data_IF_818321578611
#
_entry.id   IF_818321578611
#
_cell.length_a   1.000
_cell.length_b   1.000
_cell.length_c   1.000
_cell.angle_alpha   90.00
_cell.angle_beta   90.00
_cell.angle_gamma   90.00
#
_symmetry.space_group_name_H-M   'P 1'
#
loop_
_entity.id
_entity.type
_entity.pdbx_description
1 polymer ?
#
# COMPACT_ATOMS: atom_id res chain seq x y z
N UNK A 1 -4.22 13.16 6.77
CA UNK A 1 -2.97 12.18 7.24
C UNK A 1 -1.72 13.12 7.05
N UNK A 2 -1.13 13.02 8.34
CA UNK A 2 0.57 13.61 7.79
C UNK A 2 1.15 12.71 6.77
N UNK A 3 2.18 13.60 5.70
CA UNK A 3 3.18 13.23 5.09
C UNK A 3 4.11 11.77 5.48
N UNK A 4 4.72 11.47 6.86
CA UNK A 4 5.16 10.47 7.10
C UNK A 4 4.27 9.32 7.31
N UNK A 5 3.18 9.64 7.64
CA UNK A 5 2.14 8.09 7.00
C UNK A 5 1.83 7.92 6.19
N UNK A 6 1.77 8.20 4.87
CA UNK A 6 2.14 7.41 3.85
C UNK A 6 2.46 6.53 3.02
N UNK A 7 2.39 5.45 3.03
CA UNK A 7 2.62 4.23 2.51
C UNK A 7 1.94 3.51 1.41
N UNK A 8 2.85 2.62 1.05
CA UNK A 8 1.81 0.92 0.18
C UNK A 8 2.14 -0.23 1.04
N UNK A 9 1.01 -0.70 1.65
CA UNK A 9 0.90 -2.05 2.51
C UNK A 9 1.35 -3.39 1.39
N UNK A 10 2.52 -3.95 1.61
CA UNK A 10 2.74 -4.65 0.69
C UNK A 10 2.01 -6.46 1.35
N UNK A 11 2.16 -6.06 2.95
CA UNK A 11 1.35 -7.56 3.61
C UNK A 11 0.95 -6.85 4.83
N UNK A 12 -0.14 -7.92 5.18
CA UNK A 12 -0.84 -7.62 6.69
C UNK A 12 -0.35 -9.38 7.47
N UNK A 13 -0.51 -9.69 8.66
CA UNK A 13 -0.45 -10.72 9.81
C UNK A 13 -1.88 -10.41 10.06
N UNK A 14 -2.44 -11.46 10.86
CA UNK A 14 -3.21 -11.55 12.25
C UNK A 14 -3.35 -12.39 12.91
N UNK A 15 -2.11 -13.03 13.03
CA UNK A 15 -1.24 -14.07 14.03
C UNK A 15 0.40 -13.64 13.83
N UNK A 16 0.67 -14.76 14.81
CA UNK A 16 2.72 -14.93 14.92
C UNK A 16 3.14 -15.34 13.84
N UNK A 17 3.36 -14.94 12.51
CA UNK A 17 4.20 -14.74 11.64
C UNK A 17 5.09 -15.26 12.32
N UNK A 18 6.47 -15.84 11.74
CA UNK A 18 8.28 -16.13 11.70
C UNK A 18 8.74 -14.95 10.76
N UNK A 19 8.42 -13.62 11.58
CA UNK A 19 9.03 -12.58 10.62
C UNK A 19 10.48 -12.82 10.40
N UNK A 20 11.36 -13.57 11.20
CA UNK A 20 12.75 -14.11 11.22
C UNK A 20 12.78 -14.73 9.69
N UNK A 21 11.95 -15.27 8.71
CA UNK A 21 12.12 -15.85 7.59
C UNK A 21 12.02 -14.52 6.53
N UNK A 22 11.44 -13.92 6.73
CA UNK A 22 12.00 -12.89 5.64
C UNK A 22 12.28 -11.48 6.03
N UNK A 23 13.37 -11.13 5.13
CA UNK A 23 14.22 -10.17 5.45
C UNK A 23 13.56 -8.64 4.80
N UNK A 24 13.20 -7.53 5.29
CA UNK A 24 12.61 -6.84 4.71
C UNK A 24 13.77 -6.24 3.11
N UNK A 25 12.85 -5.61 2.25
CA UNK A 25 14.10 -4.69 0.98
C UNK A 25 14.85 -4.10 1.33
N UNK A 26 16.01 -3.87 1.64
CA UNK A 26 16.92 -2.46 2.18
C UNK A 26 16.61 -1.54 0.75
N UNK A 27 16.39 -2.10 0.14
CA UNK A 27 16.40 -0.86 -1.31
C UNK A 27 15.25 -0.08 -1.40
N UNK A 28 15.14 1.12 -1.98
CA UNK A 28 14.14 1.96 -2.41
C UNK A 28 13.63 1.68 -3.60
N UNK A 29 12.23 2.18 -3.50
CA UNK A 29 11.28 1.78 -4.80
C UNK A 29 11.04 3.18 -5.13
N UNK A 30 11.90 3.42 -6.46
CA UNK A 30 10.59 4.69 -6.96
C UNK A 30 10.27 4.08 -8.33
N UNK A 31 8.29 4.58 -8.49
CA UNK A 31 7.78 4.20 -9.40
C UNK A 31 7.69 5.67 -10.38
N UNK A 32 7.69 5.45 -11.44
CA UNK A 32 8.25 6.29 -12.87
C UNK A 32 6.74 7.19 -12.87
N UNK A 33 6.44 8.27 -13.46
CA UNK A 33 5.64 9.02 -13.63
C UNK A 33 4.77 7.63 -14.67
N UNK A 34 3.48 7.85 -14.65
CA UNK A 34 2.41 7.01 -14.98
C UNK A 34 0.87 7.26 -15.20
N UNK A 35 0.05 6.91 -16.30
CA UNK A 35 -0.84 7.05 -16.59
C UNK A 35 -2.00 6.01 -16.18
N UNK A 36 -1.65 4.92 -15.81
CA UNK A 36 -2.37 3.69 -15.23
C UNK A 36 -1.96 3.87 -13.55
N UNK A 37 -2.81 5.33 -13.18
CA UNK A 37 -3.06 5.66 -11.70
C UNK A 37 -4.65 5.70 -12.04
N UNK A 38 -5.56 5.49 -10.49
CA UNK A 38 -6.55 5.69 -10.17
C UNK A 38 -7.12 6.26 -9.08
N UNK A 39 -7.66 7.30 -8.76
CA UNK A 39 -8.10 7.40 -7.51
C UNK A 39 -9.53 6.61 -6.88
N UNK A 40 -9.91 5.75 -6.20
CA UNK A 40 -11.08 5.23 -5.42
C UNK A 40 -10.99 5.69 -4.17
N UNK A 41 -12.27 5.08 -3.71
CA UNK A 41 -13.11 4.80 -2.15
C UNK A 41 -12.76 3.11 -2.02
N UNK A 42 -12.16 2.82 -0.88
CA UNK A 42 -12.04 1.61 -0.41
C UNK A 42 -12.73 1.87 1.34
N UNK A 43 -14.08 1.99 1.03
CA UNK A 43 -14.82 1.91 2.19
C UNK A 43 -14.91 2.84 2.97
N UNK A 44 -14.45 4.18 2.98
CA UNK A 44 -14.41 5.16 3.22
C UNK A 44 -13.02 5.88 3.73
N UNK A 45 -11.92 5.10 2.81
CA UNK A 45 -10.59 5.80 2.44
C UNK A 45 -10.14 5.66 1.18
N UNK A 46 -9.59 6.94 0.92
CA UNK A 46 -9.62 7.31 -0.93
C UNK A 46 -8.02 7.27 -0.87
N UNK A 47 -8.24 6.21 -1.60
CA UNK A 47 -6.71 5.69 -2.12
C UNK A 47 -6.36 6.36 -3.31
N UNK A 48 -4.95 6.14 -3.78
CA UNK A 48 -4.20 6.53 -4.95
C UNK A 48 -3.98 5.02 -5.64
N UNK A 49 -4.40 4.15 -6.50
CA UNK A 49 -4.22 3.16 -6.97
C UNK A 49 -2.97 3.20 -8.27
N UNK A 50 -2.09 2.15 -8.21
CA UNK A 50 -0.66 2.34 -8.98
C UNK A 50 -0.10 0.84 -9.81
N UNK A 51 -0.13 0.98 -10.43
CA UNK A 51 0.78 -0.68 -11.39
C UNK A 51 1.98 -0.61 -10.50
N UNK A 52 2.57 -1.67 -9.65
CA UNK A 52 3.99 -2.16 -9.20
C UNK A 52 4.18 -3.80 -9.72
N UNK A 53 5.12 -3.88 -10.36
CA UNK A 53 5.68 -5.44 -10.37
C UNK A 53 6.20 -5.78 -9.61
N UNK A 54 7.22 -5.09 -8.55
CA UNK A 54 7.89 -5.54 -7.98
C UNK A 54 7.28 -5.29 -6.48
N UNK A 55 6.20 -4.53 -6.43
CA UNK A 55 5.14 -5.02 -4.93
C UNK A 55 4.72 -6.42 -5.32
N UNK A 56 4.04 -6.21 -6.30
CA UNK A 56 3.14 -7.70 -6.83
C UNK A 56 3.86 -9.00 -6.73
N UNK A 57 5.34 -9.00 -7.08
CA UNK A 57 6.17 -9.80 -7.10
C UNK A 57 6.42 -10.26 -4.93
N UNK A 58 6.78 -9.02 -4.53
CA UNK A 58 7.17 -8.85 -2.80
C UNK A 58 5.84 -9.42 -2.15
N UNK A 59 4.53 -9.39 -2.01
CA UNK A 59 3.19 -9.23 -1.76
C UNK A 59 3.58 -11.31 -2.09
N UNK A 60 3.27 -11.29 -3.59
CA UNK A 60 2.86 -12.91 -3.54
C UNK A 60 4.19 -13.62 -2.77
N UNK A 61 5.36 -12.99 -2.65
CA UNK A 61 6.55 -13.53 -1.61
C UNK A 61 6.09 -14.03 -0.27
N UNK A 62 5.68 -12.71 0.09
CA UNK A 62 4.67 -12.73 1.53
C UNK A 62 3.43 -14.21 1.90
N UNK A 63 2.87 -14.06 0.85
CA UNK A 63 2.08 -14.99 0.64
C UNK A 63 2.11 -16.25 0.31
N UNK A 64 3.53 -16.64 0.30
CA UNK A 64 3.75 -18.06 0.31
C UNK A 64 4.81 -18.45 1.50
N UNK A 65 4.61 -17.48 2.31
CA UNK A 65 5.51 -17.09 3.91
C UNK A 65 4.03 -17.77 4.82
N UNK A 66 2.97 -17.69 3.81
CA UNK A 66 1.98 -17.39 5.40
C UNK A 66 1.35 -16.36 5.89
N UNK A 67 1.42 -15.34 5.56
CA UNK A 67 0.60 -13.80 5.38
C UNK A 67 -0.19 -14.10 4.95
N UNK A 68 -1.00 -13.33 5.55
CA UNK A 68 -2.97 -13.40 5.78
C UNK A 68 -2.83 -11.84 4.57
N UNK A 69 -3.59 -11.89 3.85
CA UNK A 69 -4.44 -10.86 3.24
C UNK A 69 -5.96 -10.83 2.91
N UNK A 70 -6.46 -9.93 3.74
CA UNK A 70 -8.21 -9.85 3.81
C UNK A 70 -8.95 -9.50 2.36
N UNK A 71 -8.01 -9.27 1.35
CA UNK A 71 -8.98 -8.88 0.38
C UNK A 71 -8.71 -9.63 -1.28
N UNK A 72 -9.99 -9.59 -1.97
CA UNK A 72 -9.80 -10.78 -3.02
C UNK A 72 -8.27 -10.71 -4.20
N UNK A 73 -7.69 -9.25 -4.00
CA UNK A 73 -6.60 -9.41 -4.96
C UNK A 73 -5.66 -8.24 -4.05
N UNK A 74 -4.58 -8.52 -4.38
CA UNK A 74 -3.49 -7.40 -4.73
C UNK A 74 -3.58 -6.20 -5.21
N UNK A 75 -3.61 -4.94 -5.28
CA UNK A 75 -3.69 -3.95 -5.84
C UNK A 75 -2.71 -2.88 -5.13
N UNK A 76 -1.55 -2.33 -5.25
CA UNK A 76 -0.44 -1.44 -4.73
C UNK A 76 -1.56 0.11 -4.80
N UNK A 77 -1.61 0.60 -3.44
CA UNK A 77 -2.17 1.48 -2.82
C UNK A 77 -1.90 2.32 -2.35
N UNK A 78 -1.59 3.82 -2.33
CA UNK A 78 -1.49 4.53 -0.74
C UNK A 78 -2.98 5.47 -0.38
N UNK A 79 -3.42 4.95 0.83
CA UNK A 79 -4.29 5.47 1.65
C UNK A 79 -3.44 7.09 1.41
N UNK A 80 -4.67 8.16 1.25
CA UNK A 80 -3.97 9.86 1.76
C UNK A 80 -4.90 10.51 2.43
N UNK A 81 -6.57 10.06 2.35
CA UNK A 81 -7.72 10.77 2.65
C UNK A 81 -8.89 10.13 3.16
N UNK A 82 -9.66 10.18 4.50
CA UNK A 82 -10.83 9.60 4.79
C UNK A 82 -11.88 10.07 3.56
N UNK A 83 -12.99 9.53 3.04
CA UNK A 83 -13.82 10.21 2.51
C UNK A 83 -14.74 10.91 3.68
N UNK A 84 -14.98 11.88 2.66
CA UNK A 84 -15.89 13.28 3.37
C UNK A 84 -16.85 14.07 2.35
N UNK A 85 -17.19 12.86 1.45
CA UNK A 85 -17.83 13.30 0.14
C UNK A 85 -17.60 13.43 -1.09
N UNK A 86 -16.50 13.21 -0.72
CA UNK A 86 -15.61 13.60 -2.35
C UNK A 86 -16.25 13.29 -3.48
N UNK A 87 -16.12 13.62 -4.54
CA UNK A 87 -16.99 13.71 -6.17
C UNK A 87 -15.79 12.88 -6.57
N UNK A 88 -15.58 11.57 -6.38
CA UNK A 88 -13.85 11.55 -6.96
C UNK A 88 -13.89 11.42 -8.85
N UNK A 89 -15.20 11.53 -9.36
CA UNK A 89 -15.54 11.74 -10.89
C UNK A 89 -14.83 13.09 -10.99
N UNK A 90 -14.58 14.15 -9.93
CA UNK A 90 -13.82 15.19 -10.41
C UNK A 90 -12.27 15.21 -9.90
N UNK A 91 -12.02 14.30 -9.41
CA UNK A 91 -10.29 13.86 -8.74
C UNK A 91 -9.43 13.30 -9.69
N UNK A 92 -8.47 13.91 -10.52
CA UNK A 92 -7.63 13.64 -10.92
C UNK A 92 -6.16 12.82 -10.41
N UNK A 93 -6.12 11.65 -10.54
CA UNK A 93 -4.87 11.39 -9.71
C UNK A 93 -3.51 11.78 -9.67
N UNK A 94 -2.57 11.48 -9.41
CA UNK A 94 -1.50 12.28 -9.03
C UNK A 94 -0.66 11.46 -10.23
N UNK A 95 0.15 12.10 -11.11
CA UNK A 95 1.27 11.91 -12.21
C UNK A 95 2.36 11.56 -11.78
N UNK A 96 2.83 12.57 -10.97
CA UNK A 96 4.09 12.35 -10.79
C UNK A 96 4.60 11.58 -9.91
N UNK A 97 6.08 11.09 -9.80
CA UNK A 97 6.81 10.47 -9.34
C UNK A 97 6.45 10.14 -8.03
N UNK A 98 6.68 8.53 -7.85
CA UNK A 98 6.69 8.22 -6.24
C UNK A 98 7.50 7.52 -5.98
N UNK A 99 8.26 8.13 -4.92
CA UNK A 99 9.58 7.84 -4.10
C UNK A 99 9.02 7.28 -3.07
N UNK A 100 9.68 5.90 -3.04
CA UNK A 100 9.49 5.21 -1.58
C UNK A 100 10.93 4.80 -0.99
N UNK A 101 11.09 4.97 0.23
CA UNK A 101 12.33 4.36 1.28
C UNK A 101 12.49 2.81 0.97
N UNK A 102 13.27 2.48 2.24
CA UNK A 102 13.26 0.88 2.06
C UNK A 102 11.87 0.20 2.57
N UNK A 103 12.13 -0.85 2.65
CA UNK A 103 10.44 -1.64 3.26
C UNK A 103 11.14 -2.09 4.87
N UNK A 104 9.73 -1.30 5.56
CA UNK A 104 9.94 -1.71 6.51
C UNK A 104 8.70 -2.65 7.42
N UNK A 105 8.88 -2.87 8.60
CA UNK A 105 8.06 -4.01 9.87
C UNK A 105 7.15 -3.01 10.65
N UNK A 106 5.68 -3.05 10.89
CA UNK A 106 5.43 -2.06 11.69
C UNK A 106 4.23 -2.90 12.29
N UNK A 107 3.94 -3.14 13.65
CA UNK A 107 2.92 -3.43 14.10
C UNK A 107 2.05 -2.23 13.96
N UNK A 108 0.95 -2.41 13.21
CA UNK A 108 0.07 -1.70 12.58
C UNK A 108 -1.05 -1.35 13.86
N UNK A 109 -0.81 -0.02 14.87
CA UNK A 109 -1.45 -0.06 15.66
C UNK A 109 -2.94 0.51 15.43
N UNK A 110 -3.48 0.42 14.08
CA UNK A 110 -4.75 0.83 14.02
C UNK A 110 -5.56 0.22 14.78
N UNK A 111 -5.93 0.36 15.91
CA UNK A 111 -7.21 0.16 17.05
C UNK A 111 -6.97 1.08 18.07
N UNK A 112 -6.90 2.06 17.74
CA UNK A 112 -6.79 3.20 19.22
C UNK A 112 -7.30 4.65 18.38
N UNK A 113 -8.71 4.66 17.49
CA UNK A 113 -9.24 5.58 17.36
C UNK A 113 -10.36 5.30 16.51
#
# INVERSE_FOLDING_TARGET
>A
MAADKLHVTIATSRGTVNWEQILPCATDLTVRVGSRRSVRNFGGVIVLMFSCQRLSRRHAEFRRFGMSWDFPSYSPHISFAFDEGVDLGKVRPFLGRLDFGPECFQVDTIHSL
#
